data_IF_665866456142
#
_entry.id   IF_665866456142
#
_cell.length_a   1.000
_cell.length_b   1.000
_cell.length_c   1.000
_cell.angle_alpha   90.00
_cell.angle_beta   90.00
_cell.angle_gamma   90.00
#
_symmetry.space_group_name_H-M   'P 1'
#
loop_
_entity.id
_entity.type
_entity.pdbx_description
1 polymer ?
#
# COMPACT_ATOMS: atom_id res chain seq x y z
N UNK A 1 -41.94 -17.53 -6.47
CA UNK A 1 -41.01 -16.71 -5.28
C UNK A 1 -40.41 -15.53 -6.19
N UNK A 2 -39.76 -14.89 -5.54
CA UNK A 2 -39.12 -13.22 -6.16
C UNK A 2 -37.66 -13.81 -5.87
N UNK A 3 -37.45 -13.27 -7.34
CA UNK A 3 -36.27 -13.00 -7.76
C UNK A 3 -35.72 -12.15 -7.05
N UNK A 4 -34.61 -12.69 -5.87
CA UNK A 4 -34.14 -11.87 -5.08
C UNK A 4 -32.59 -11.78 -5.76
N UNK A 5 -33.24 -10.16 -6.40
CA UNK A 5 -32.01 -9.16 -7.78
C UNK A 5 -30.95 -8.86 -6.26
N UNK A 6 -29.82 -9.43 -6.74
CA UNK A 6 -28.26 -8.88 -6.22
C UNK A 6 -28.49 -7.69 -6.21
N UNK A 7 -28.54 -6.96 -5.30
CA UNK A 7 -28.36 -5.14 -4.82
C UNK A 7 -27.44 -4.86 -5.85
N UNK A 8 -27.76 -3.84 -6.92
CA UNK A 8 -26.70 -3.40 -8.06
C UNK A 8 -25.86 -2.52 -7.09
N UNK A 9 -25.02 -2.56 -6.52
CA UNK A 9 -23.99 -1.86 -5.60
C UNK A 9 -23.41 -0.84 -6.76
N UNK A 10 -23.44 0.05 -7.06
CA UNK A 10 -22.09 1.28 -7.86
C UNK A 10 -21.30 1.17 -6.89
N UNK A 11 -20.34 0.75 -7.79
CA UNK A 11 -18.87 1.16 -7.18
C UNK A 11 -18.39 2.16 -8.09
N UNK A 12 -16.88 2.34 -7.97
CA UNK A 12 -15.58 3.12 -8.66
C UNK A 12 -15.04 2.85 -10.28
N UNK A 13 -15.97 0.89 -10.29
CA UNK A 13 -15.75 0.47 -11.11
C UNK A 13 -16.44 0.78 -12.22
N UNK A 14 -18.13 0.99 -12.11
CA UNK A 14 -19.09 1.11 -13.12
C UNK A 14 -19.03 1.99 -14.48
N UNK A 15 -17.84 2.97 -13.36
CA UNK A 15 -18.00 4.43 -14.51
C UNK A 15 -17.52 4.09 -16.10
N UNK A 16 -18.15 4.39 -17.31
CA UNK A 16 -18.27 4.34 -18.40
C UNK A 16 -17.52 5.36 -18.99
N UNK A 17 -17.28 6.34 -18.55
CA UNK A 17 -17.01 7.80 -19.21
C UNK A 17 -14.97 7.80 -18.83
N UNK A 18 -14.34 8.00 -20.20
CA UNK A 18 -13.26 7.85 -20.11
C UNK A 18 -12.54 8.82 -18.88
N UNK A 19 -12.98 9.78 -18.54
CA UNK A 19 -13.15 11.19 -18.01
C UNK A 19 -12.23 11.55 -16.62
N UNK A 20 -13.04 10.13 -15.61
CA UNK A 20 -13.02 9.86 -14.50
C UNK A 20 -12.89 11.31 -13.57
N UNK A 21 -13.99 11.91 -13.82
CA UNK A 21 -13.75 13.50 -13.20
C UNK A 21 -13.81 13.25 -11.51
N UNK A 22 -13.02 14.32 -10.86
CA UNK A 22 -12.26 14.18 -9.59
C UNK A 22 -13.91 13.74 -9.05
N UNK A 23 -14.57 15.24 -9.05
CA UNK A 23 -15.92 15.36 -8.37
C UNK A 23 -17.15 13.79 -8.63
N UNK A 24 -17.41 13.09 -9.53
CA UNK A 24 -18.09 12.24 -9.56
C UNK A 24 -17.64 10.67 -9.02
N UNK A 25 -16.41 10.82 -9.50
CA UNK A 25 -15.74 9.42 -8.34
C UNK A 25 -15.66 9.36 -7.25
N UNK A 26 -15.44 10.50 -6.14
CA UNK A 26 -15.68 11.32 -5.47
C UNK A 26 -16.84 10.89 -4.37
N UNK A 27 -17.93 10.81 -5.24
CA UNK A 27 -18.92 10.44 -4.39
C UNK A 27 -19.40 9.20 -4.47
N UNK A 28 -19.05 8.44 -5.88
CA UNK A 28 -19.20 6.85 -5.30
C UNK A 28 -18.41 6.05 -4.73
N UNK A 29 -16.79 7.05 -4.61
CA UNK A 29 -15.97 6.46 -3.62
C UNK A 29 -16.73 6.42 -2.61
N UNK A 30 -16.99 7.58 -2.12
CA UNK A 30 -17.54 7.32 -0.17
C UNK A 30 -18.81 6.37 0.18
N UNK A 31 -19.60 6.23 -1.38
CA UNK A 31 -20.63 5.14 -1.24
C UNK A 31 -19.95 3.98 -1.14
N UNK A 32 -18.89 3.78 -1.86
CA UNK A 32 -18.52 2.10 -1.74
C UNK A 32 -17.51 1.66 -0.77
N UNK A 33 -17.00 2.97 -0.26
CA UNK A 33 -16.26 2.71 1.06
C UNK A 33 -17.53 2.48 2.26
N UNK A 34 -18.61 3.04 2.14
CA UNK A 34 -19.57 2.55 3.27
C UNK A 34 -19.04 2.91 4.65
N UNK A 35 -19.37 1.96 5.77
CA UNK A 35 -18.65 2.33 6.81
C UNK A 35 -17.77 1.87 7.09
N UNK A 36 -16.69 2.95 7.46
CA UNK A 36 -15.33 2.32 7.70
C UNK A 36 -14.94 1.83 8.98
N UNK A 37 -14.65 0.77 9.37
CA UNK A 37 -13.72 0.17 11.08
C UNK A 37 -12.57 1.22 11.23
N UNK A 38 -13.13 1.68 12.66
CA UNK A 38 -11.76 2.50 13.07
C UNK A 38 -11.31 2.02 15.04
N UNK A 39 -10.15 2.15 14.77
CA UNK A 39 -10.21 1.21 16.03
C UNK A 39 -10.03 0.16 16.19
N UNK A 40 -9.73 -1.12 15.21
CA UNK A 40 -9.92 -2.34 15.53
C UNK A 40 -9.29 -3.03 16.67
N UNK A 41 -9.92 -3.15 17.84
CA UNK A 41 -9.00 -3.73 19.03
C UNK A 41 -8.25 -5.13 18.46
N UNK A 42 -7.17 -4.93 19.17
CA UNK A 42 -5.82 -5.63 18.44
C UNK A 42 -5.14 -6.04 17.23
N UNK A 43 -5.69 -4.65 16.84
CA UNK A 43 -5.01 -4.31 15.13
C UNK A 43 -3.55 -4.86 15.53
N UNK A 44 -2.96 -3.48 16.41
CA UNK A 44 -1.33 -3.92 16.10
C UNK A 44 -0.68 -4.83 16.65
N UNK A 45 -1.17 -5.72 17.03
CA UNK A 45 -0.47 -7.28 17.72
C UNK A 45 -0.72 -8.36 16.11
N UNK A 46 -1.66 -8.13 15.67
CA UNK A 46 -2.40 -8.98 14.15
C UNK A 46 -1.05 -8.28 13.17
N UNK A 47 -1.09 -6.58 13.01
CA UNK A 47 -0.64 -6.37 11.88
C UNK A 47 0.76 -6.63 11.85
N UNK A 48 1.68 -6.54 13.42
CA UNK A 48 2.91 -6.98 13.02
C UNK A 48 3.07 -8.25 13.58
N UNK A 49 2.67 -9.20 13.76
CA UNK A 49 2.60 -10.77 14.10
C UNK A 49 3.45 -11.30 12.50
N UNK A 50 2.82 -10.77 11.46
CA UNK A 50 2.50 -11.29 10.00
C UNK A 50 4.61 -11.63 9.86
N UNK A 51 5.68 -10.59 10.24
CA UNK A 51 6.45 -10.35 9.58
C UNK A 51 7.76 -11.01 10.51
N UNK A 52 8.26 -12.19 10.45
CA UNK A 52 9.24 -12.66 11.51
C UNK A 52 10.55 -11.74 11.54
N UNK A 53 10.83 -11.64 12.83
CA UNK A 53 11.34 -10.54 13.96
C UNK A 53 11.32 -9.12 14.13
N UNK A 54 10.30 -8.64 13.78
CA UNK A 54 9.89 -7.37 13.30
C UNK A 54 10.12 -6.76 14.60
N UNK A 55 9.21 -7.63 15.42
CA UNK A 55 9.31 -6.86 16.92
C UNK A 55 10.41 -6.53 17.83
N UNK A 56 11.22 -8.09 17.94
CA UNK A 56 13.09 -7.73 18.15
C UNK A 56 13.60 -6.79 17.56
N UNK A 57 13.42 -6.71 15.96
CA UNK A 57 13.96 -5.48 15.38
C UNK A 57 13.64 -4.40 15.77
N UNK A 58 12.63 -3.93 15.94
CA UNK A 58 11.93 -2.42 16.24
C UNK A 58 12.32 -2.09 17.25
N UNK A 59 12.31 -2.89 18.26
CA UNK A 59 13.25 -3.01 19.93
C UNK A 59 14.72 -2.45 19.79
N UNK A 60 15.54 -3.19 19.01
CA UNK A 60 16.88 -3.03 18.72
C UNK A 60 17.25 -1.88 18.45
N UNK A 61 16.22 -1.27 17.09
CA UNK A 61 16.54 -0.35 16.41
C UNK A 61 16.31 1.35 16.78
N UNK A 62 15.01 1.25 17.63
CA UNK A 62 14.21 2.12 18.59
C UNK A 62 15.36 2.16 20.25
N UNK A 63 16.22 1.37 20.15
CA UNK A 63 16.56 1.57 21.38
C UNK A 63 18.14 1.94 20.92
N UNK A 64 18.59 1.75 19.75
CA UNK A 64 20.05 2.60 19.52
C UNK A 64 19.53 4.20 18.94
N UNK A 65 18.25 4.47 18.36
CA UNK A 65 18.15 5.80 17.69
C UNK A 65 17.88 6.65 19.56
N UNK A 66 17.98 6.01 20.51
CA UNK A 66 17.81 6.87 21.87
C UNK A 66 19.47 6.99 22.26
N UNK A 67 20.46 6.17 21.74
CA UNK A 67 21.78 6.44 22.06
C UNK A 67 22.61 7.26 21.56
N UNK A 68 23.87 7.47 21.87
CA UNK A 68 24.72 8.53 21.51
C UNK A 68 24.65 10.15 22.24
N UNK A 69 25.52 10.74 21.28
CA UNK A 69 25.56 12.19 21.49
C UNK A 69 24.43 13.32 20.86
N UNK A 70 23.81 12.72 20.08
CA UNK A 70 23.00 13.09 18.91
C UNK A 70 21.73 11.93 18.59
N UNK A 71 21.04 11.80 19.26
CA UNK A 71 19.75 10.51 19.46
C UNK A 71 18.64 11.29 18.45
N UNK A 72 18.00 10.16 17.59
CA UNK A 72 16.94 9.91 17.17
C UNK A 72 16.03 10.64 17.21
N UNK A 73 16.28 9.97 18.69
CA UNK A 73 14.48 9.66 19.47
C UNK A 73 14.90 10.59 20.67
N UNK A 74 14.28 11.22 21.30
CA UNK A 74 14.31 11.91 22.74
C UNK A 74 13.13 11.87 23.72
N UNK A 75 13.07 11.11 24.69
CA UNK A 75 11.80 10.50 25.48
C UNK A 75 10.96 11.28 25.85
N UNK A 76 11.44 12.98 25.86
CA UNK A 76 10.81 14.09 26.27
C UNK A 76 9.76 14.64 25.02
N UNK A 77 11.00 14.99 24.20
CA UNK A 77 10.67 15.57 22.59
C UNK A 77 10.25 15.03 21.24
N UNK A 78 10.44 13.45 21.74
CA UNK A 78 9.92 12.81 20.24
C UNK A 78 10.80 12.62 19.42
N UNK A 79 10.81 12.80 17.87
CA UNK A 79 11.83 12.43 16.97
C UNK A 79 12.78 13.51 16.60
N UNK A 80 14.27 13.66 16.75
CA UNK A 80 14.61 15.08 16.48
C UNK A 80 14.35 15.30 15.25
N UNK A 81 14.19 16.89 14.37
CA UNK A 81 14.04 17.18 13.68
C UNK A 81 12.20 17.12 12.51
N UNK A 82 11.69 16.55 13.80
CA UNK A 82 10.25 16.98 13.51
C UNK A 82 9.95 18.27 13.08
N UNK A 83 8.67 18.64 11.87
CA UNK A 83 8.56 19.92 11.44
C UNK A 83 7.57 20.31 12.30
N UNK A 84 7.64 20.82 13.13
CA UNK A 84 6.56 21.47 14.03
C UNK A 84 4.93 21.66 13.11
N UNK A 85 4.97 22.36 12.06
CA UNK A 85 3.71 22.57 10.64
C UNK A 85 3.79 21.55 10.50
N UNK A 86 4.17 20.32 10.31
CA UNK A 86 4.21 19.23 9.90
C UNK A 86 3.81 19.58 8.33
N UNK A 87 4.40 20.19 7.64
CA UNK A 87 4.10 20.85 6.18
C UNK A 87 4.67 19.76 4.90
N UNK A 88 3.65 19.08 4.45
CA UNK A 88 4.44 17.73 3.00
C UNK A 88 5.70 17.61 2.92
N UNK A 89 5.81 19.25 2.20
CA UNK A 89 7.52 19.17 2.01
C UNK A 89 8.56 19.26 2.96
N UNK A 90 8.50 19.51 4.11
CA UNK A 90 9.41 19.07 5.58
C UNK A 90 9.00 17.93 5.75
N UNK A 91 7.74 17.33 6.09
CA UNK A 91 7.82 16.11 6.47
C UNK A 91 8.44 15.22 5.74
N UNK A 92 8.36 15.32 4.23
CA UNK A 92 8.84 13.81 3.19
C UNK A 92 10.57 14.44 3.36
N UNK A 93 10.96 15.83 3.62
CA UNK A 93 12.27 16.00 3.70
C UNK A 93 12.60 15.10 5.00
N UNK A 94 12.15 14.67 6.06
CA UNK A 94 12.50 14.87 7.69
C UNK A 94 12.93 12.80 7.04
N UNK A 95 11.32 12.22 6.91
CA UNK A 95 10.78 10.98 6.73
C UNK A 95 11.55 9.78 5.97
N UNK A 96 12.05 10.20 4.57
CA UNK A 96 12.69 9.80 3.65
C UNK A 96 14.37 9.94 4.40
N UNK A 97 15.39 10.15 4.76
CA UNK A 97 15.99 10.11 5.14
C UNK A 97 16.27 9.39 6.94
N UNK A 98 15.50 9.73 7.32
CA UNK A 98 14.83 8.69 8.70
C UNK A 98 14.81 7.58 8.40
N UNK A 99 13.58 7.12 7.44
CA UNK A 99 13.56 6.02 7.41
C UNK A 99 14.55 4.86 6.60
N UNK A 100 16.08 5.49 6.18
CA UNK A 100 17.13 5.00 5.61
C UNK A 100 17.93 4.52 6.77
N UNK A 101 17.74 5.69 7.77
CA UNK A 101 18.63 5.45 8.82
C UNK A 101 18.29 4.34 9.64
N UNK A 102 16.56 3.60 9.96
CA UNK A 102 16.41 3.42 10.60
C UNK A 102 16.72 1.74 9.83
N UNK A 103 16.45 1.58 8.57
CA UNK A 103 16.97 0.68 7.89
C UNK A 103 18.80 0.28 8.02
N UNK A 104 19.52 0.73 8.08
CA UNK A 104 20.97 0.60 8.14
C UNK A 104 20.87 0.18 9.43
N UNK A 105 20.54 0.99 10.79
CA UNK A 105 20.38 0.07 12.05
C UNK A 105 19.52 -0.96 11.92
N UNK A 106 18.85 -1.92 11.79
CA UNK A 106 18.35 -2.82 11.35
C UNK A 106 19.29 -3.54 10.74
N UNK A 107 19.98 -3.37 10.17
CA UNK A 107 20.99 -4.54 8.63
C UNK A 107 20.83 -6.07 9.32
N UNK A 108 21.52 -6.06 10.66
CA UNK A 108 21.69 -7.27 11.19
C UNK A 108 20.78 -8.23 11.98
N UNK A 109 19.17 -7.21 10.99
CA UNK A 109 18.24 -8.08 12.04
C UNK A 109 16.85 -8.34 10.46
N UNK A 110 17.47 -7.99 8.98
CA UNK A 110 16.68 -7.61 8.20
C UNK A 110 16.62 -9.39 7.98
N UNK A 111 15.69 -9.67 7.71
CA UNK A 111 14.89 -10.68 7.03
C UNK A 111 16.04 -11.25 5.83
N UNK A 112 15.92 -12.58 5.69
CA UNK A 112 16.78 -13.70 4.60
C UNK A 112 16.44 -13.23 3.00
N UNK A 113 14.93 -12.75 3.30
CA UNK A 113 14.64 -11.95 1.83
C UNK A 113 15.37 -11.32 1.46
N UNK A 114 15.74 -11.17 -0.24
CA UNK A 114 16.48 -10.02 -0.57
C UNK A 114 15.21 -9.08 -1.59
N UNK A 115 14.29 -8.49 -0.47
CA UNK A 115 13.75 -7.35 -0.48
C UNK A 115 14.25 -6.19 -0.13
N UNK A 116 13.78 -5.46 -1.55
CA UNK A 116 14.85 -4.09 -1.32
C UNK A 116 13.94 -2.91 -1.06
N UNK A 117 12.38 -2.36 -0.97
CA UNK A 117 12.09 -1.66 -0.59
C UNK A 117 12.49 -0.28 -0.22
N UNK A 118 12.08 0.92 -0.54
CA UNK A 118 12.32 2.03 -0.42
C UNK A 118 10.91 3.47 0.17
N UNK A 119 11.47 4.16 0.27
CA UNK A 119 9.92 5.21 0.38
C UNK A 119 10.36 5.96 -0.97
N UNK A 120 9.27 6.18 -1.60
CA UNK A 120 9.48 7.51 -2.87
C UNK A 120 8.43 8.35 -1.98
N UNK A 121 9.00 9.45 -1.77
CA UNK A 121 8.45 11.22 -1.90
C UNK A 121 8.47 11.88 -2.97
N UNK A 122 7.33 11.94 -3.64
CA UNK A 122 7.07 12.97 -5.09
C UNK A 122 5.80 13.51 -5.10
N UNK A 123 6.08 14.54 -3.99
CA UNK A 123 4.26 15.62 -3.70
C UNK A 123 3.90 16.22 -4.76
N UNK A 124 4.89 16.37 -5.88
CA UNK A 124 3.88 17.29 -7.12
C UNK A 124 3.99 16.43 -8.56
N UNK A 125 4.67 15.68 -8.35
CA UNK A 125 4.32 14.72 -9.75
C UNK A 125 3.47 13.69 -10.21
N UNK A 126 2.51 13.77 -10.95
CA UNK A 126 1.54 12.42 -11.42
C UNK A 126 1.70 11.28 -11.58
N UNK A 127 1.44 10.52 -10.98
CA UNK A 127 1.95 9.18 -10.86
C UNK A 127 1.49 8.39 -13.15
N UNK A 128 2.46 7.91 -13.43
CA UNK A 128 1.92 6.90 -14.42
C UNK A 128 0.84 6.34 -13.96
N UNK A 129 -0.35 5.69 -15.17
CA UNK A 129 -0.83 4.54 -15.03
C UNK A 129 -2.43 4.43 -14.47
N UNK A 130 -2.72 5.77 -14.36
CA UNK A 130 -4.12 6.23 -13.96
C UNK A 130 -4.70 7.35 -14.95
N UNK A 131 -6.31 6.52 -14.97
CA UNK A 131 -6.77 7.46 -16.12
C UNK A 131 -6.68 9.54 -15.72
N UNK A 132 -6.50 9.74 -14.80
CA UNK A 132 -6.14 10.80 -14.59
C UNK A 132 -5.48 11.68 -13.65
N UNK A 133 -4.82 12.59 -13.40
CA UNK A 133 -3.72 13.08 -13.02
C UNK A 133 -3.80 13.02 -11.96
N UNK A 134 -3.27 11.97 -11.22
CA UNK A 134 -3.24 11.90 -9.19
C UNK A 134 -1.66 11.83 -8.77
N UNK A 135 -1.78 12.78 -7.33
CA UNK A 135 -0.68 12.67 -6.75
C UNK A 135 -0.62 11.91 -5.87
N UNK A 136 0.30 11.75 -5.26
CA UNK A 136 1.10 10.62 -3.99
C UNK A 136 2.08 11.57 -3.19
N UNK A 137 1.68 11.82 -1.72
CA UNK A 137 3.15 12.03 -1.09
C UNK A 137 3.92 11.28 -0.90
N UNK A 138 4.07 10.18 -0.35
CA UNK A 138 4.73 9.03 0.12
C UNK A 138 4.14 7.98 -0.48
N UNK A 139 4.94 6.68 -0.84
CA UNK A 139 4.26 5.42 -0.75
C UNK A 139 5.90 4.49 -0.44
N UNK A 140 5.79 3.50 0.00
CA UNK A 140 7.23 2.59 -0.14
C UNK A 140 6.60 1.35 -1.47
N UNK A 141 7.99 1.38 -2.42
CA UNK A 141 7.68 0.89 -3.45
C UNK A 141 8.95 -0.20 -3.97
N UNK A 142 8.68 -1.38 -4.97
CA UNK A 142 10.08 -2.18 -4.89
C UNK A 142 11.01 -1.99 -6.00
N UNK A 143 11.48 -0.72 -5.26
CA UNK A 143 12.89 -0.38 -6.55
C UNK A 143 14.08 0.11 -5.64
N UNK A 144 14.94 -0.50 -5.28
CA UNK A 144 16.06 -0.32 -4.34
C UNK A 144 16.84 1.41 -4.72
N UNK A 145 16.81 1.56 -6.04
CA UNK A 145 17.09 2.85 -6.58
C UNK A 145 15.98 4.16 -7.22
N UNK A 146 14.61 3.57 -6.53
CA UNK A 146 14.24 5.02 -6.34
C UNK A 146 14.34 5.62 -5.79
N UNK A 147 14.25 7.33 -6.14
CA UNK A 147 14.26 8.42 -5.44
C UNK A 147 13.68 9.55 -6.13
N UNK A 148 13.21 10.91 -5.25
CA UNK A 148 12.55 11.69 -5.48
C UNK A 148 12.08 12.28 -7.13
N UNK A 149 12.93 12.03 -7.88
CA UNK A 149 13.20 12.35 -9.42
C UNK A 149 12.77 10.53 -10.68
N UNK A 150 12.66 10.02 -9.33
CA UNK A 150 12.52 8.44 -10.43
C UNK A 150 10.93 8.84 -11.12
N UNK A 151 10.70 8.30 -12.53
CA UNK A 151 9.67 8.28 -13.13
C UNK A 151 8.87 7.30 -12.32
N UNK A 152 7.81 7.06 -11.38
CA UNK A 152 6.74 6.25 -10.41
C UNK A 152 5.35 5.71 -10.82
N UNK A 153 5.21 4.54 -11.50
CA UNK A 153 3.84 4.33 -11.94
C UNK A 153 3.01 3.69 -10.79
N UNK A 154 1.96 3.67 -11.16
CA UNK A 154 0.79 3.27 -9.72
C UNK A 154 1.12 1.46 -9.50
N UNK A 155 1.91 0.93 -10.38
CA UNK A 155 1.81 -0.52 -10.81
C UNK A 155 3.20 -0.76 -9.47
N UNK A 156 4.06 0.10 -9.11
CA UNK A 156 5.29 0.23 -8.62
C UNK A 156 4.63 0.29 -6.95
N UNK A 157 3.70 0.90 -6.82
CA UNK A 157 3.10 1.50 -5.68
C UNK A 157 2.96 0.24 -4.54
N UNK A 158 3.09 -0.05 -3.66
CA UNK A 158 2.88 -0.57 -3.00
C UNK A 158 2.37 -0.34 -1.48
N UNK A 159 2.57 0.37 -1.02
CA UNK A 159 2.10 1.23 0.24
C UNK A 159 1.64 2.48 -0.18
N UNK A 160 0.98 2.94 -0.48
CA UNK A 160 0.32 4.43 -0.12
C UNK A 160 0.39 5.24 0.99
N UNK A 161 0.74 6.60 1.15
CA UNK A 161 0.59 7.27 2.75
C UNK A 161 -0.28 8.90 2.25
N UNK A 162 -1.03 9.04 2.83
CA UNK A 162 -1.17 10.23 3.16
C UNK A 162 -0.89 11.13 3.89
N UNK A 163 -0.74 12.06 3.31
CA UNK A 163 0.40 13.25 4.65
C UNK A 163 -1.19 14.62 4.88
N UNK A 164 -1.37 15.04 5.78
CA UNK A 164 -1.64 15.70 6.14
C UNK A 164 -1.26 17.28 7.41
N UNK A 165 -0.80 18.47 7.40
CA UNK A 165 -0.28 19.38 8.29
C UNK A 165 -1.20 19.42 9.39
N UNK A 166 -2.29 19.22 9.57
CA UNK A 166 -3.20 19.36 10.28
C UNK A 166 -3.73 17.86 11.35
N UNK A 167 -3.44 17.79 12.32
CA UNK A 167 -4.32 16.27 13.04
C UNK A 167 -5.73 16.30 12.75
N UNK A 168 -6.73 17.21 12.53
CA UNK A 168 -7.84 17.16 12.14
C UNK A 168 -8.18 16.92 11.05
N UNK A 169 -7.32 16.59 10.14
CA UNK A 169 -7.88 16.19 8.89
C UNK A 169 -7.75 14.64 8.90
N UNK A 170 -7.60 13.88 9.74
CA UNK A 170 -7.65 12.69 9.92
C UNK A 170 -9.18 12.31 10.35
N UNK A 171 -9.91 12.01 9.09
CA UNK A 171 -11.22 12.18 9.34
C UNK A 171 -11.63 12.04 7.54
N UNK A 172 -12.80 10.81 7.70
CA UNK A 172 -13.28 10.65 6.38
C UNK A 172 -13.63 11.38 5.22
N UNK A 173 -13.80 12.72 5.56
CA UNK A 173 -13.97 13.81 4.27
C UNK A 173 -12.62 14.01 3.73
N UNK A 174 -11.90 13.90 4.72
CA UNK A 174 -10.32 14.15 4.39
C UNK A 174 -9.44 13.07 4.07
N UNK A 175 -8.35 12.75 5.19
CA UNK A 175 -7.07 11.91 4.58
C UNK A 175 -7.45 10.35 4.40
N UNK A 176 -8.59 10.33 4.81
CA UNK A 176 -9.32 8.65 4.50
C UNK A 176 -9.52 8.56 3.36
N UNK A 177 -10.52 9.76 2.41
CA UNK A 177 -10.70 9.74 1.36
C UNK A 177 -9.77 9.87 0.29
N UNK A 178 -8.75 10.66 0.46
CA UNK A 178 -7.60 11.01 -0.25
C UNK A 178 -6.92 9.17 -0.34
N UNK A 179 -6.54 9.38 0.59
CA UNK A 179 -5.58 7.72 0.58
C UNK A 179 -6.82 6.48 -0.27
N UNK A 180 -8.07 6.21 0.01
CA UNK A 180 -8.75 5.57 -0.93
C UNK A 180 -8.86 5.31 -2.37
N UNK A 181 -8.25 7.23 -2.63
CA UNK A 181 -8.25 6.98 -4.35
C UNK A 181 -6.77 6.15 -4.99
N UNK A 182 -5.73 6.45 -3.75
CA UNK A 182 -4.76 6.06 -3.89
C UNK A 182 -4.73 4.44 -3.91
N UNK A 183 -5.71 4.30 -3.04
CA UNK A 183 -5.94 2.54 -3.03
C UNK A 183 -6.95 2.05 -4.32
N UNK A 184 -7.54 3.02 -5.18
CA UNK A 184 -8.13 2.63 -5.90
C UNK A 184 -6.78 2.33 -7.37
N UNK A 185 -6.27 3.36 -7.35
CA UNK A 185 -5.26 3.69 -8.40
C UNK A 185 -4.08 2.11 -8.75
N UNK A 186 -3.75 2.11 -7.06
CA UNK A 186 -3.18 0.73 -6.78
C UNK A 186 -3.91 -0.76 -7.03
N UNK A 187 -5.17 -1.06 -6.76
CA UNK A 187 -5.59 -2.12 -7.60
C UNK A 187 -5.73 -1.64 -8.87
N UNK A 188 -6.17 -0.94 -9.26
CA UNK A 188 -6.18 -0.81 -10.94
C UNK A 188 -5.33 -1.03 -11.76
N UNK A 189 -4.02 -0.95 -11.62
CA UNK A 189 -2.35 -1.08 -11.46
C UNK A 189 -2.10 -2.12 -11.26
N UNK A 190 -2.34 -2.99 -10.30
CA UNK A 190 -2.18 -4.16 -10.23
C UNK A 190 -3.11 -5.29 -9.58
N UNK A 191 -2.61 -6.10 -10.96
CA UNK A 191 -4.40 -6.60 -11.64
C UNK A 191 -4.07 -7.97 -10.88
N UNK A 192 -3.04 -8.65 -10.01
CA UNK A 192 -3.23 -9.58 -9.25
C UNK A 192 -3.09 -9.66 -7.75
N UNK A 193 -3.70 -7.67 -7.34
CA UNK A 193 -3.53 -7.18 -5.94
C UNK A 193 -5.27 -7.48 -5.42
N UNK A 194 -5.06 -8.32 -4.25
CA UNK A 194 -6.52 -8.57 -3.90
C UNK A 194 -7.02 -7.19 -2.65
N UNK A 195 -5.88 -6.55 -2.05
CA UNK A 195 -5.94 -5.70 -0.32
C UNK A 195 -4.38 -4.71 -0.55
N UNK A 196 -4.76 -3.46 -0.78
CA UNK A 196 -3.74 -2.10 -0.50
C UNK A 196 -3.50 -2.11 1.37
N UNK A 197 -2.66 -2.18 1.58
CA UNK A 197 -2.25 -1.41 2.88
C UNK A 197 -2.01 -0.45 2.44
N UNK A 198 -2.47 0.64 3.82
CA UNK A 198 -1.95 2.27 3.51
C UNK A 198 -1.79 2.81 4.86
N UNK A 199 -1.54 4.11 4.84
CA UNK A 199 -1.10 4.53 6.54
C UNK A 199 -1.42 6.34 5.93
N UNK A 200 -2.01 6.95 7.21
CA UNK A 200 -2.21 8.23 6.95
C UNK A 200 -1.36 8.94 7.97
N UNK A 201 -0.96 9.70 8.16
CA UNK A 201 0.04 11.12 9.25
C UNK A 201 -0.95 12.44 8.94
N UNK A 202 -1.47 12.88 9.50
CA UNK A 202 -2.14 13.94 10.32
C UNK A 202 -0.95 14.39 11.27
N UNK A 203 -0.42 16.06 11.01
CA UNK A 203 0.17 16.48 12.10
C UNK A 203 1.86 15.41 12.60
N UNK A 204 1.01 15.16 13.98
CA UNK A 204 2.48 13.27 14.30
C UNK A 204 1.65 12.43 14.70
N UNK A 205 0.19 12.35 13.81
CA UNK A 205 -0.68 11.42 14.72
C UNK A 205 -0.89 10.39 13.04
N UNK A 206 -0.64 9.65 13.31
CA UNK A 206 -0.17 8.48 12.50
C UNK A 206 -1.54 7.06 13.13
N UNK A 207 -2.00 6.16 11.52
CA UNK A 207 -2.89 5.40 11.41
C UNK A 207 -2.50 4.26 10.31
N UNK A 208 -2.46 2.83 10.82
CA UNK A 208 -2.04 2.49 10.04
C UNK A 208 -3.52 1.31 9.39
N UNK A 209 -2.95 0.65 8.48
CA UNK A 209 -4.05 -0.52 7.44
C UNK A 209 -5.15 0.50 6.57
N UNK A 210 -4.80 1.93 6.27
CA UNK A 210 -5.68 2.32 6.19
C UNK A 210 -6.28 3.11 6.88
N UNK A 211 -7.02 2.97 7.52
CA UNK A 211 -7.46 3.65 9.06
C UNK A 211 -7.59 2.50 9.96
N UNK A 212 -8.05 1.52 10.29
CA UNK A 212 -8.30 0.30 10.47
C UNK A 212 -7.75 0.19 12.16
N UNK A 213 -6.34 0.87 12.41
CA UNK A 213 -5.60 1.09 13.07
C UNK A 213 -6.59 2.34 14.57
N UNK A 214 -6.33 2.01 15.64
CA UNK A 214 -6.13 3.28 16.29
C UNK A 214 -5.14 4.32 16.03
N UNK A 215 -5.07 5.46 16.06
CA UNK A 215 -4.49 6.62 16.58
C UNK A 215 -3.05 6.70 17.12
N UNK A 216 -2.16 6.87 16.53
CA UNK A 216 -1.31 7.28 17.74
C UNK A 216 -0.23 8.19 17.45
N UNK A 217 0.59 9.00 18.35
CA UNK A 217 1.28 9.82 17.80
C UNK A 217 2.66 9.76 17.79
N UNK A 218 3.53 9.62 17.07
CA UNK A 218 4.78 9.22 16.63
C UNK A 218 5.49 9.48 17.43
N UNK A 219 6.02 11.22 17.59
CA UNK A 219 6.37 11.62 18.71
C UNK A 219 6.29 11.43 20.34
N UNK A 220 5.49 10.35 20.82
CA UNK A 220 5.23 9.90 22.05
C UNK A 220 5.05 8.24 21.92
N UNK A 221 5.29 7.66 21.07
CA UNK A 221 5.26 6.24 20.20
C UNK A 221 6.16 5.74 19.21
N UNK A 222 7.14 6.30 19.38
CA UNK A 222 8.30 5.98 18.54
C UNK A 222 8.99 4.68 18.37
N UNK A 223 8.46 3.49 19.41
CA UNK A 223 8.36 2.39 19.15
C UNK A 223 7.45 1.85 17.86
N UNK A 224 6.28 1.99 18.04
CA UNK A 224 5.28 1.97 17.12
C UNK A 224 5.71 2.58 15.89
N UNK A 225 6.21 3.85 15.56
CA UNK A 225 6.41 4.28 14.42
C UNK A 225 7.58 3.57 13.68
N UNK A 226 8.51 3.27 14.51
CA UNK A 226 9.40 2.20 14.32
C UNK A 226 9.30 0.99 13.43
N UNK A 227 8.30 0.02 14.37
CA UNK A 227 7.91 -1.15 14.03
C UNK A 227 6.66 -0.71 12.45
N UNK A 228 5.95 0.18 12.74
CA UNK A 228 5.50 0.58 11.40
C UNK A 228 6.60 0.62 9.91
N UNK A 229 7.68 1.52 10.00
CA UNK A 229 8.84 1.85 8.75
C UNK A 229 9.09 0.62 8.32
N UNK A 230 9.67 -0.10 9.59
CA UNK A 230 10.21 -1.54 9.17
C UNK A 230 9.57 -2.52 8.89
N UNK A 231 7.94 -2.35 9.09
CA UNK A 231 7.17 -3.34 8.28
C UNK A 231 6.95 -2.98 7.14
N UNK A 232 6.88 -2.01 6.53
CA UNK A 232 6.80 -1.29 5.16
C UNK A 232 7.75 -1.89 4.15
N UNK A 233 8.84 -2.12 4.95
CA UNK A 233 10.15 -1.99 4.44
C UNK A 233 10.42 -3.57 4.23
N UNK A 234 9.81 -4.53 5.48
CA UNK A 234 10.26 -6.04 5.31
C UNK A 234 8.75 -6.76 4.98
N UNK A 235 7.41 -6.42 4.98
CA UNK A 235 6.47 -7.33 4.31
C UNK A 235 6.81 -7.69 2.95
N UNK A 236 6.42 -9.02 2.70
CA UNK A 236 6.82 -9.61 1.30
C UNK A 236 5.07 -9.42 0.37
N UNK A 237 5.46 -10.03 -0.82
CA UNK A 237 4.06 -9.67 -1.88
C UNK A 237 3.14 -10.49 -1.29
N UNK A 238 3.02 -11.88 -0.76
CA UNK A 238 1.73 -12.34 -0.10
C UNK A 238 0.97 -11.71 1.03
N UNK A 239 1.72 -11.20 2.01
CA UNK A 239 1.60 -10.39 2.94
C UNK A 239 0.39 -9.02 2.60
N UNK A 240 1.59 -8.21 1.30
CA UNK A 240 0.47 -7.21 0.58
C UNK A 240 -0.29 -7.49 -0.26
N UNK A 241 -0.84 -9.22 -0.19
CA UNK A 241 -1.51 -9.19 -0.78
C UNK A 241 -2.13 -9.26 -2.04
N UNK A 242 -0.92 -9.62 -2.69
CA UNK A 242 -0.59 -9.86 -3.99
C UNK A 242 -0.92 -11.76 -3.91
N UNK A 243 -1.62 -11.79 -5.30
CA UNK A 243 -1.87 -13.39 -5.05
C UNK A 243 -0.91 -14.43 -5.38
N UNK A 244 -0.22 -15.42 -4.53
CA UNK A 244 0.86 -16.34 -4.26
C UNK A 244 0.74 -16.81 -5.94
N UNK A 245 -0.61 -17.49 -6.50
CA UNK A 245 -0.59 -18.33 -7.38
C UNK A 245 -0.12 -17.61 -8.89
N UNK A 246 0.17 -16.66 -8.91
CA UNK A 246 0.58 -15.63 -9.42
C UNK A 246 2.07 -15.25 -9.65
N UNK A 247 2.79 -16.00 -10.17
CA UNK A 247 4.17 -16.27 -10.67
C UNK A 247 4.56 -15.37 -11.77
N UNK A 248 5.89 -14.45 -11.40
CA UNK A 248 6.54 -13.65 -12.82
C UNK A 248 7.83 -13.94 -12.59
N UNK A 249 8.56 -14.90 -14.06
CA UNK A 249 9.56 -15.14 -14.06
C UNK A 249 10.19 -14.33 -15.65
N UNK A 250 11.00 -13.33 -15.58
CA UNK A 250 11.68 -12.54 -16.56
C UNK A 250 10.59 -11.44 -16.58
N UNK A 251 10.26 -11.72 -18.08
CA UNK A 251 9.04 -10.94 -18.42
C UNK A 251 7.98 -11.42 -18.46
N UNK A 252 7.72 -12.88 -18.53
CA UNK A 252 6.32 -14.02 -18.03
C UNK A 252 6.27 -13.50 -16.90
N UNK A 253 4.15 -14.29 -16.90
CA UNK A 253 3.67 -14.17 -15.85
C UNK A 253 2.38 -15.55 -16.36
N UNK A 254 3.06 -16.55 -15.23
CA UNK A 254 2.43 -17.33 -14.86
C UNK A 254 0.95 -17.58 -13.89
N UNK A 255 -0.09 -18.38 -13.82
CA UNK A 255 -0.87 -18.96 -13.11
C UNK A 255 -0.47 -20.50 -12.87
N UNK A 256 -0.23 -20.83 -11.51
CA UNK A 256 -0.05 -22.56 -11.45
C UNK A 256 -0.97 -22.30 -10.89
N UNK A 257 -1.09 -24.07 -11.38
CA UNK A 257 -2.91 -24.88 -10.90
C UNK A 257 -2.71 -25.93 -10.77
N UNK A 258 -3.19 -26.71 -9.71
CA UNK A 258 -3.21 -28.02 -9.24
C UNK A 258 -4.62 -28.83 -10.15
N UNK A 259 -4.39 -29.70 -11.00
CA UNK A 259 -5.35 -29.95 -11.78
C UNK A 259 -5.00 -31.79 -12.27
N UNK A 260 -6.00 -32.26 -11.77
CA UNK A 260 -5.77 -33.93 -11.67
C UNK A 260 -4.87 -34.13 -10.58
N UNK A 261 -3.76 -35.23 -11.51
CA UNK A 261 -2.79 -35.41 -10.58
C UNK A 261 -1.32 -34.73 -10.93
N UNK A 262 -1.58 -33.29 -11.72
CA UNK A 262 -0.36 -32.94 -12.12
C UNK A 262 -0.46 -31.32 -11.84
N UNK A 263 0.59 -30.56 -12.00
CA UNK A 263 0.68 -29.20 -11.74
C UNK A 263 0.75 -28.52 -13.11
N UNK A 264 -0.24 -27.72 -13.75
CA UNK A 264 -0.42 -26.97 -15.15
C UNK A 264 -0.20 -25.45 -14.63
N UNK A 265 0.49 -24.69 -15.85
CA UNK A 265 1.10 -23.56 -16.37
C UNK A 265 -0.06 -22.95 -17.04
N UNK A 266 -0.49 -21.71 -16.69
CA UNK A 266 -1.41 -21.04 -17.41
C UNK A 266 -0.30 -19.44 -17.70
N UNK A 267 0.15 -19.19 -19.19
CA UNK A 267 0.60 -18.30 -19.26
C UNK A 267 0.00 -16.97 -19.39
N UNK A 268 0.03 -16.11 -18.74
CA UNK A 268 -0.70 -14.93 -18.83
C UNK A 268 0.07 -14.03 -19.90
N UNK A 269 -1.62 -13.47 -20.83
CA UNK A 269 -0.85 -13.01 -21.83
C UNK A 269 -1.23 -11.38 -21.93
N UNK A 270 -2.02 -11.03 -21.82
CA UNK A 270 -2.57 -9.83 -21.43
C UNK A 270 -3.77 -9.32 -20.28
N UNK A 271 -4.04 -8.73 -19.95
CA UNK A 271 -5.22 -8.01 -19.11
C UNK A 271 -6.39 -7.51 -19.80
N UNK A 272 -7.72 -8.48 -19.66
CA UNK A 272 -8.61 -8.28 -20.75
C UNK A 272 -9.72 -7.29 -19.91
N UNK A 273 -9.74 -7.28 -18.12
CA UNK A 273 -10.41 -6.68 -17.86
C UNK A 273 -10.03 -6.53 -16.49
N UNK A 274 -9.81 -5.08 -15.91
CA UNK A 274 -9.30 -4.76 -14.35
C UNK A 274 -10.67 -3.97 -13.79
N UNK A 275 -11.39 -4.40 -13.30
CA UNK A 275 -12.18 -3.03 -12.42
C UNK A 275 -11.74 -2.24 -11.45
N UNK A 276 -11.20 -1.15 -11.70
CA UNK A 276 -11.21 -0.39 -10.47
C UNK A 276 -11.91 -0.07 -9.58
N UNK A 277 -11.97 -0.84 -8.35
CA UNK A 277 -12.54 -0.16 -7.17
C UNK A 277 -12.23 -0.95 -5.75
N UNK A 278 -12.05 -0.10 -4.92
CA UNK A 278 -11.68 -0.56 -3.65
C UNK A 278 -12.11 -1.82 -2.58
N UNK A 279 -13.36 -1.39 -3.06
CA UNK A 279 -14.64 -2.39 -2.47
C UNK A 279 -15.73 -2.83 -3.43
N UNK A 280 -15.73 -4.46 -3.12
CA UNK A 280 -16.43 -4.83 -4.57
C UNK A 280 -15.46 -6.33 -5.07
N UNK A 281 -16.31 -6.99 -6.08
CA UNK A 281 -15.67 -8.08 -6.49
C UNK A 281 -14.35 -8.06 -7.42
N UNK A 282 -14.84 -6.67 -7.59
CA UNK A 282 -12.85 -6.27 -8.15
C UNK A 282 -12.61 -6.96 -9.11
N UNK A 283 -13.53 -7.54 -9.90
CA UNK A 283 -13.09 -8.74 -11.40
C UNK A 283 -12.24 -8.20 -12.40
N UNK A 284 -11.03 -9.47 -11.88
CA UNK A 284 -10.00 -9.41 -13.21
C UNK A 284 -10.41 -10.62 -14.08
N UNK A 285 -9.88 -10.09 -15.40
CA UNK A 285 -10.20 -11.09 -16.71
C UNK A 285 -8.78 -11.10 -17.24
N UNK A 286 -7.96 -12.05 -17.57
CA UNK A 286 -6.89 -12.81 -18.36
C UNK A 286 -7.05 -13.10 -19.24
N UNK A 287 -6.18 -12.69 -20.90
CA UNK A 287 -5.96 -13.99 -21.20
C UNK A 287 -4.52 -14.43 -21.43
N UNK A 288 -5.15 -15.89 -21.28
CA UNK A 288 -4.11 -17.36 -20.95
C UNK A 288 -3.96 -18.06 -22.11
N UNK A 289 -3.05 -18.33 -21.84
CA UNK A 289 -2.88 -19.84 -22.80
C UNK A 289 -2.20 -21.13 -21.82
N UNK A 290 -2.34 -22.32 -21.70
CA UNK A 290 -1.23 -23.31 -21.59
C UNK A 290 -0.01 -23.70 -21.87
N UNK A 291 0.79 -23.33 -21.12
CA UNK A 291 2.19 -23.08 -21.83
C UNK A 291 2.70 -24.71 -22.63
N UNK A 292 1.98 -25.77 -22.69
CA UNK A 292 2.08 -26.96 -23.64
C UNK A 292 1.34 -27.04 -24.43
N UNK A 293 0.56 -25.72 -25.00
CA UNK A 293 -0.63 -25.34 -26.19
C UNK A 293 -0.77 -24.07 -26.11
N UNK A 294 -0.13 -23.74 -26.57
CA UNK A 294 -0.44 -21.61 -27.13
C UNK A 294 -1.16 -21.33 -27.54
N UNK A 295 -1.66 -22.57 -28.89
CA UNK A 295 -2.07 -22.11 -29.82
C UNK A 295 -4.08 -22.45 -29.60
N UNK A 296 -4.26 -22.67 -28.15
CA UNK A 296 -5.08 -22.39 -28.12
C UNK A 296 -5.91 -21.60 -26.59
N UNK A 297 -6.12 -20.37 -27.04
CA UNK A 297 -6.48 -19.10 -26.04
C UNK A 297 -7.65 -19.54 -25.05
N UNK A 298 -7.51 -19.21 -23.55
CA UNK A 298 -8.16 -19.09 -22.89
C UNK A 298 -8.43 -17.82 -21.91
N UNK A 299 -9.54 -17.90 -21.52
CA UNK A 299 -9.92 -16.39 -20.48
C UNK A 299 -10.02 -17.15 -18.85
N UNK A 300 -8.90 -16.57 -18.33
CA UNK A 300 -8.81 -16.77 -16.55
C UNK A 300 -10.04 -15.80 -15.44
N UNK A 301 -11.01 -16.00 -15.03
CA UNK A 301 -11.43 -14.59 -14.33
C UNK A 301 -11.32 -14.93 -12.77
N UNK A 302 -10.84 -13.85 -12.29
CA UNK A 302 -10.97 -13.95 -10.71
C UNK A 302 -12.16 -13.11 -10.08
N UNK A 303 -12.44 -13.11 -9.15
CA UNK A 303 -13.46 -12.14 -8.57
C UNK A 303 -13.36 -12.60 -6.76
#
# INVERSE_FOLDING_TARGET
MADSSTPLSINTGNFANSAEHRRHVDDVLKEELGHLYVGVPGFFEAFFKGVPGLRLAAQAVFDKCKEGDSPLYQVQSGWLGWPEGAKEKEVLSWVAPLTDRLLDLAEGHRPVSRIRRRPLAQPHQPLQGSTADRKLYIAFVNDPNASADSKCRWSQILIPGELKSNPSADKASKAWLDLSRYAREVLAAQDSRRFVLGFTLCGSLMRLGGIASEQFDINKDGLQFVSAMLRFLWINDEQLRFDPTIITVGDKRYIEIERGNGKERLVIDRVIKRVPCVAGRATTCWKAYQEEDPETPLVVKDS
#
